data_IF_802949536167
#
_entry.id   IF_802949536167
#
_cell.length_a   1.000
_cell.length_b   1.000
_cell.length_c   1.000
_cell.angle_alpha   90.00
_cell.angle_beta   90.00
_cell.angle_gamma   90.00
#
_symmetry.space_group_name_H-M   'P 1'
#
loop_
_entity.id
_entity.type
_entity.pdbx_description
1 polymer ?
#
# COMPACT_ATOMS: atom_id res chain seq x y z
N UNK A 1 -13.79 -9.74 -5.31
CA UNK A 1 -14.80 -9.67 -4.23
C UNK A 1 -14.12 -10.94 -3.70
N UNK A 2 -13.57 -10.96 -2.61
CA UNK A 2 -13.29 -12.00 -1.09
C UNK A 2 -15.09 -11.91 -1.02
N UNK A 3 -15.76 -12.56 -1.51
CA UNK A 3 -16.82 -13.03 -0.71
C UNK A 3 -16.76 -13.88 0.55
N UNK A 4 -16.33 -13.05 1.38
CA UNK A 4 -16.18 -13.26 3.07
C UNK A 4 -18.00 -13.65 3.48
N UNK A 5 -18.57 -15.05 3.33
CA UNK A 5 -20.15 -15.23 3.25
C UNK A 5 -20.17 -15.26 5.03
N UNK A 6 -21.29 -14.65 5.40
CA UNK A 6 -21.69 -14.86 6.44
C UNK A 6 -22.35 -16.45 6.80
N UNK A 7 -22.03 -16.88 7.39
CA UNK A 7 -22.60 -18.39 7.53
C UNK A 7 -23.33 -18.91 8.70
N UNK A 8 -24.57 -18.48 9.02
CA UNK A 8 -25.38 -19.54 9.55
C UNK A 8 -24.72 -20.28 11.43
N UNK A 9 -24.46 -19.72 12.40
CA UNK A 9 -25.22 -19.86 13.86
C UNK A 9 -25.10 -21.41 14.43
N UNK A 10 -24.31 -21.45 15.56
CA UNK A 10 -25.14 -20.90 16.84
C UNK A 10 -23.88 -20.59 18.07
N UNK A 11 -24.43 -20.33 18.92
CA UNK A 11 -25.93 -19.84 19.81
C UNK A 11 -26.04 -18.19 19.69
N UNK A 12 -27.01 -17.33 20.15
CA UNK A 12 -27.39 -15.90 19.93
C UNK A 12 -26.44 -15.54 20.95
N UNK A 13 -25.52 -14.32 20.03
CA UNK A 13 -24.86 -13.39 21.28
C UNK A 13 -26.21 -12.20 21.43
N UNK A 14 -25.83 -11.65 22.27
CA UNK A 14 -26.82 -10.31 22.50
C UNK A 14 -26.49 -9.27 21.41
N UNK A 15 -27.94 -8.91 21.49
CA UNK A 15 -28.30 -8.02 19.76
C UNK A 15 -27.31 -6.98 20.47
N UNK A 16 -26.67 -6.85 19.08
CA UNK A 16 -26.26 -5.73 18.76
C UNK A 16 -24.71 -5.78 17.62
N UNK A 17 -23.98 -7.00 17.85
CA UNK A 17 -22.39 -6.88 17.35
C UNK A 17 -22.82 -7.94 15.90
N UNK A 18 -22.12 -7.09 14.87
CA UNK A 18 -21.69 -7.87 13.64
C UNK A 18 -20.55 -8.69 13.77
N UNK A 19 -21.04 -9.92 13.44
CA UNK A 19 -19.79 -11.25 14.30
C UNK A 19 -18.76 -10.81 13.38
N UNK A 20 -17.35 -11.31 14.29
CA UNK A 20 -16.09 -10.95 13.39
C UNK A 20 -15.93 -12.24 12.46
N UNK A 21 -15.47 -11.73 11.27
CA UNK A 21 -14.91 -12.75 10.68
C UNK A 21 -13.49 -14.07 10.99
N UNK A 22 -14.18 -15.03 11.11
CA UNK A 22 -12.84 -15.90 11.64
C UNK A 22 -12.53 -16.87 10.41
N UNK A 23 -11.13 -17.15 10.57
CA UNK A 23 -10.76 -18.31 9.53
C UNK A 23 -9.32 -18.64 10.15
N UNK A 24 -8.88 -19.83 9.92
CA UNK A 24 -7.91 -20.71 10.42
C UNK A 24 -6.64 -20.36 9.28
N UNK A 25 -5.50 -20.13 9.29
CA UNK A 25 -4.62 -19.36 8.14
C UNK A 25 -3.16 -19.88 8.74
N UNK A 26 -2.24 -20.59 8.24
CA UNK A 26 -0.51 -20.55 9.05
C UNK A 26 -0.08 -19.13 7.87
N UNK A 27 1.32 -19.00 9.13
CA UNK A 27 2.42 -17.63 8.71
C UNK A 27 3.50 -18.62 7.66
N UNK A 28 3.29 -18.16 5.99
CA UNK A 28 4.03 -19.01 5.43
C UNK A 28 4.19 -20.84 5.60
N UNK A 29 5.17 -21.47 4.58
CA UNK A 29 6.05 -22.62 4.61
C UNK A 29 7.15 -22.58 6.04
N UNK A 30 7.64 -23.11 6.60
CA UNK A 30 6.92 -24.15 7.19
C UNK A 30 6.06 -23.99 8.09
N UNK A 31 4.62 -24.81 8.07
CA UNK A 31 3.48 -24.70 8.83
C UNK A 31 3.99 -25.38 10.24
N UNK A 32 4.37 -23.94 10.81
CA UNK A 32 5.06 -24.00 12.14
C UNK A 32 3.92 -23.80 13.25
N UNK A 33 2.63 -22.82 13.09
CA UNK A 33 1.66 -22.25 13.50
C UNK A 33 0.20 -21.92 12.46
N UNK A 34 -0.50 -22.45 13.04
CA UNK A 34 -2.28 -21.69 13.07
C UNK A 34 -2.56 -20.69 13.81
N UNK A 35 -3.41 -19.57 12.56
CA UNK A 35 -3.38 -18.25 13.50
C UNK A 35 -4.84 -18.31 12.53
N UNK A 36 -6.11 -18.14 13.86
CA UNK A 36 -7.22 -17.15 13.33
C UNK A 36 -7.06 -15.52 13.26
N UNK A 37 -7.57 -15.24 12.01
CA UNK A 37 -8.03 -13.63 12.22
C UNK A 37 -9.24 -13.60 12.11
N UNK A 38 -8.90 -12.32 12.74
CA UNK A 38 -10.14 -11.69 13.33
C UNK A 38 -9.84 -10.33 12.55
N UNK A 39 -11.24 -9.80 11.81
CA UNK A 39 -11.46 -8.68 11.02
C UNK A 39 -12.41 -7.72 12.51
N UNK A 40 -12.25 -6.55 13.06
CA UNK A 40 -12.81 -5.64 13.74
C UNK A 40 -13.61 -4.89 13.14
N UNK A 41 -14.77 -4.27 13.86
CA UNK A 41 -15.33 -2.98 12.97
C UNK A 41 -14.47 -1.53 12.86
N UNK A 42 -13.21 -1.46 13.17
CA UNK A 42 -12.75 -0.81 13.53
C UNK A 42 -11.33 -0.73 12.63
N UNK A 43 -11.46 -1.58 11.73
CA UNK A 43 -10.67 -2.08 10.44
C UNK A 43 -9.26 -2.73 10.91
N UNK A 44 -9.34 -3.13 11.85
CA UNK A 44 -8.22 -4.00 12.67
C UNK A 44 -7.96 -5.15 12.16
N UNK A 45 -7.12 -5.43 11.57
CA UNK A 45 -6.85 -7.28 11.45
C UNK A 45 -5.87 -8.00 12.96
N UNK A 46 -6.53 -8.34 13.55
CA UNK A 46 -6.44 -8.91 14.48
C UNK A 46 -5.88 -10.95 14.32
N UNK A 47 -4.61 -10.96 15.21
CA UNK A 47 -3.93 -12.35 14.59
C UNK A 47 -3.95 -13.10 16.05
N UNK A 48 -4.30 -14.03 16.12
CA UNK A 48 -4.78 -14.86 17.17
C UNK A 48 -3.97 -15.99 16.68
N UNK A 49 -2.96 -16.89 17.65
CA UNK A 49 -2.05 -18.15 16.88
C UNK A 49 -3.23 -18.97 17.78
N UNK A 50 -3.55 -19.93 17.15
CA UNK A 50 -4.33 -21.42 17.16
C UNK A 50 -2.94 -22.68 17.54
N UNK A 51 -3.11 -22.76 18.55
CA UNK A 51 -2.11 -23.89 19.08
C UNK A 51 -0.74 -23.48 19.33
N UNK A 52 0.25 -23.88 20.06
CA UNK A 52 1.15 -23.55 20.30
C UNK A 52 2.37 -23.92 21.67
N UNK A 53 3.10 -24.63 21.44
CA UNK A 53 4.17 -25.26 22.88
C UNK A 53 4.18 -24.28 23.73
N UNK A 54 4.29 -24.62 25.06
CA UNK A 54 5.32 -24.05 26.04
C UNK A 54 6.51 -23.80 26.25
N UNK A 55 6.79 -22.45 25.98
CA UNK A 55 6.24 -21.05 26.30
C UNK A 55 5.75 -20.50 25.55
N UNK A 56 4.40 -19.47 25.49
CA UNK A 56 3.82 -19.04 24.34
C UNK A 56 4.71 -17.35 24.08
N UNK A 57 5.45 -17.75 22.33
CA UNK A 57 5.44 -16.56 21.55
C UNK A 57 4.22 -15.31 21.82
N UNK A 58 4.91 -13.92 22.09
CA UNK A 58 4.11 -13.20 22.05
C UNK A 58 3.15 -13.23 20.62
N UNK A 59 1.96 -13.36 20.85
CA UNK A 59 0.98 -13.02 19.60
C UNK A 59 1.51 -11.63 18.82
N UNK A 60 1.12 -11.84 17.45
CA UNK A 60 2.23 -10.49 16.42
C UNK A 60 1.03 -9.32 16.43
N UNK A 61 1.48 -7.76 16.83
CA UNK A 61 1.15 -7.14 16.91
C UNK A 61 -0.48 -6.51 15.86
N UNK A 62 -1.42 -5.99 16.00
CA UNK A 62 -2.55 -5.93 15.35
C UNK A 62 -2.00 -4.83 14.06
N UNK A 63 -2.92 -5.87 12.72
CA UNK A 63 -2.19 -4.68 11.44
C UNK A 63 -3.85 -3.57 11.28
N UNK A 64 -3.80 -2.00 11.42
CA UNK A 64 -4.63 -1.88 10.39
C UNK A 64 -4.92 -2.03 8.71
N UNK A 65 -5.77 -1.96 8.80
CA UNK A 65 -6.37 -1.95 6.99
C UNK A 65 -5.90 -0.93 6.55
N UNK A 66 -6.15 0.60 7.33
CA UNK A 66 -5.32 1.69 6.60
C UNK A 66 -4.29 1.68 6.11
N UNK A 67 -3.37 0.68 7.14
CA UNK A 67 -2.16 0.78 6.70
C UNK A 67 -1.43 -0.16 5.61
N UNK A 68 -2.91 -1.07 5.29
CA UNK A 68 -2.43 -2.34 4.42
C UNK A 68 -2.82 -1.46 3.11
N UNK A 69 -2.03 -1.25 2.20
CA UNK A 69 -2.05 -0.72 0.74
C UNK A 69 -2.70 -1.86 -0.40
N UNK A 70 -2.42 -2.96 -0.35
CA UNK A 70 -2.29 -3.65 -1.55
C UNK A 70 -2.56 -5.24 -0.82
N UNK A 71 -3.66 -6.09 -1.08
CA UNK A 71 -3.91 -7.46 -1.07
C UNK A 71 -4.23 -8.55 -2.42
N UNK A 72 -3.36 -9.86 -2.32
CA UNK A 72 -3.33 -10.76 -3.55
C UNK A 72 -3.92 -12.15 -2.78
N UNK A 73 -4.46 -12.79 -3.37
CA UNK A 73 -4.87 -14.06 -3.10
C UNK A 73 -4.05 -14.76 -4.63
N UNK A 74 -3.48 -15.96 -4.34
CA UNK A 74 -2.67 -16.87 -4.98
C UNK A 74 -2.29 -17.95 -4.62
N UNK A 75 -2.48 -19.02 -5.49
CA UNK A 75 -2.30 -20.29 -5.42
C UNK A 75 -1.25 -20.86 -4.49
N UNK A 76 -0.45 -22.43 -4.19
CA UNK A 76 0.74 -22.31 -3.70
C UNK A 76 1.54 -22.85 -5.36
N UNK A 77 2.34 -22.34 -4.99
CA UNK A 77 3.63 -22.38 -6.33
C UNK A 77 4.02 -24.21 -6.89
N UNK A 78 3.41 -24.95 -6.02
CA UNK A 78 3.75 -26.42 -5.98
C UNK A 78 2.52 -27.15 -6.33
N UNK A 79 2.47 -28.05 -7.67
CA UNK A 79 1.21 -28.70 -8.10
C UNK A 79 0.83 -29.54 -7.05
N UNK A 80 1.27 -29.87 -6.12
CA UNK A 80 1.10 -30.50 -5.15
C UNK A 80 0.47 -30.25 -3.52
N UNK A 81 0.36 -29.01 -4.01
CA UNK A 81 -0.12 -28.00 -2.94
C UNK A 81 -1.54 -27.23 -3.41
N UNK A 82 -2.89 -27.72 -2.41
CA UNK A 82 -3.71 -27.27 -2.87
C UNK A 82 -4.80 -26.33 -2.43
N UNK A 83 -3.80 -25.60 -1.41
CA UNK A 83 -3.85 -24.36 -0.54
C UNK A 83 -4.10 -22.92 -1.28
N UNK A 84 -4.97 -22.22 -1.23
CA UNK A 84 -4.82 -21.03 -1.15
C UNK A 84 -4.13 -20.32 -0.55
N UNK A 85 -2.94 -19.29 -0.70
CA UNK A 85 -2.68 -17.91 0.18
C UNK A 85 -2.91 -16.76 -0.38
N UNK A 86 -3.23 -15.83 0.97
CA UNK A 86 -3.70 -14.52 0.73
C UNK A 86 -2.02 -13.77 1.72
N UNK A 87 -2.00 -12.73 0.51
CA UNK A 87 -1.01 -12.02 1.19
C UNK A 87 -1.08 -10.57 0.86
N UNK A 88 -0.96 -10.00 2.27
CA UNK A 88 -1.34 -8.12 2.74
C UNK A 88 0.12 -7.86 2.51
N UNK A 89 0.30 -6.29 1.86
CA UNK A 89 1.33 -5.48 2.16
C UNK A 89 0.80 -4.55 2.62
N UNK A 90 1.73 -3.68 3.77
CA UNK A 90 1.19 -3.40 4.94
C UNK A 90 2.24 -2.32 4.94
N UNK A 91 1.83 -1.20 5.91
CA UNK A 91 3.39 0.17 5.95
C UNK A 91 2.80 0.42 7.68
N UNK A 92 2.63 -0.39 8.51
CA UNK A 92 2.48 0.09 10.00
C UNK A 92 3.34 0.97 10.29
N UNK A 93 2.89 2.24 11.02
CA UNK A 93 4.15 3.03 12.02
C UNK A 93 4.53 2.24 13.36
N UNK A 94 5.64 1.83 13.34
CA UNK A 94 6.59 0.95 14.59
C UNK A 94 7.24 1.87 15.29
N UNK A 95 7.97 1.70 15.90
CA UNK A 95 9.00 2.14 16.70
C UNK A 95 10.33 1.21 16.58
N UNK A 96 11.12 1.74 16.51
CA UNK A 96 12.99 1.45 16.70
C UNK A 96 13.10 0.67 17.61
N UNK A 97 13.44 -0.19 17.83
CA UNK A 97 13.97 -1.02 18.47
C UNK A 97 15.52 -0.36 18.99
N UNK A 98 15.68 -0.11 20.54
CA UNK A 98 16.57 1.85 20.96
C UNK A 98 16.21 2.59 20.57
N UNK A 99 14.58 3.31 21.48
CA UNK A 99 14.11 4.11 21.19
C UNK A 99 14.26 5.00 20.38
N UNK A 100 14.32 5.16 19.01
CA UNK A 100 14.31 6.23 17.80
C UNK A 100 12.87 6.72 17.68
N UNK A 101 12.38 7.89 16.91
CA UNK A 101 11.21 8.41 16.22
C UNK A 101 10.39 6.73 15.70
N UNK A 102 8.91 7.08 15.53
CA UNK A 102 8.32 5.97 14.88
C UNK A 102 8.92 5.66 13.57
N UNK A 103 8.56 4.68 12.53
CA UNK A 103 8.65 4.49 11.19
C UNK A 103 7.90 3.47 10.85
N UNK A 104 7.57 4.33 9.38
CA UNK A 104 6.32 3.20 8.41
C UNK A 104 7.48 2.39 7.93
N UNK A 105 7.12 0.48 8.58
CA UNK A 105 8.02 -0.45 8.26
C UNK A 105 7.07 -1.41 7.08
N UNK A 106 7.60 -1.79 6.02
CA UNK A 106 6.84 -2.78 4.93
C UNK A 106 6.53 -3.91 5.96
N UNK A 107 5.72 -4.53 5.76
CA UNK A 107 5.25 -5.85 6.46
C UNK A 107 4.64 -6.58 5.39
N UNK A 108 4.87 -7.93 5.00
CA UNK A 108 4.14 -8.54 4.30
C UNK A 108 3.84 -9.64 4.69
N UNK A 109 2.75 -9.89 5.34
CA UNK A 109 2.61 -11.40 5.91
C UNK A 109 1.65 -12.03 4.36
N UNK A 110 2.03 -13.03 4.32
CA UNK A 110 1.62 -14.35 3.83
C UNK A 110 1.12 -15.52 4.51
N UNK A 111 -0.75 -15.45 4.46
CA UNK A 111 -1.09 -16.25 4.77
C UNK A 111 -1.35 -17.63 4.47
N UNK A 112 -1.84 -18.98 4.60
CA UNK A 112 -1.82 -20.30 3.86
C UNK A 112 -3.54 -19.98 4.30
N UNK A 113 -4.30 -20.14 3.28
CA UNK A 113 -6.08 -20.54 3.77
C UNK A 113 -5.63 -22.63 3.75
N UNK A 114 -6.10 -23.00 4.87
CA UNK A 114 -6.34 -24.31 5.07
C UNK A 114 -7.47 -24.71 4.48
N UNK A 115 -7.79 -25.58 3.75
CA UNK A 115 -8.61 -26.56 3.60
C UNK A 115 -9.51 -27.48 4.42
N UNK A 116 -10.60 -26.53 5.24
CA UNK A 116 -11.24 -27.72 5.97
C UNK A 116 -11.70 -28.98 5.13
N UNK A 117 -11.24 -30.01 6.00
CA UNK A 117 -12.03 -31.45 5.45
C UNK A 117 -13.32 -31.48 5.45
N UNK A 118 -14.27 -30.68 6.15
CA UNK A 118 -14.95 -30.45 5.38
C UNK A 118 -16.09 -30.16 4.02
N UNK A 119 -16.75 -31.28 3.13
CA UNK A 119 -17.11 -30.87 2.14
C UNK A 119 -17.90 -29.66 1.60
N UNK A 120 -18.65 -29.14 2.56
CA UNK A 120 -19.32 -28.56 2.37
C UNK A 120 -18.61 -26.64 1.85
N UNK A 121 -17.43 -26.88 2.81
CA UNK A 121 -16.35 -25.70 2.66
C UNK A 121 -15.68 -25.37 1.71
N UNK A 122 -14.99 -26.54 0.74
CA UNK A 122 -14.59 -26.60 -0.88
C UNK A 122 -15.07 -26.05 -1.35
N UNK A 123 -16.18 -26.56 -1.53
CA UNK A 123 -17.34 -25.25 -2.27
C UNK A 123 -17.34 -24.05 -2.54
N UNK A 124 -16.65 -23.19 -1.52
CA UNK A 124 -16.98 -21.98 -1.14
C UNK A 124 -15.83 -21.59 -1.61
N UNK A 125 -14.62 -22.08 -1.11
CA UNK A 125 -13.29 -21.40 -0.98
C UNK A 125 -12.78 -21.52 -2.78
N UNK A 126 -12.96 -22.65 -3.53
CA UNK A 126 -13.09 -22.25 -5.03
C UNK A 126 -13.62 -21.52 -5.42
N UNK A 127 -14.63 -20.62 -5.04
CA UNK A 127 -15.24 -19.03 -5.81
C UNK A 127 -14.10 -18.08 -5.44
N UNK A 128 -12.97 -18.66 -4.56
CA UNK A 128 -12.05 -17.11 -4.52
C UNK A 128 -11.33 -17.14 -5.62
N UNK A 129 -11.84 -16.99 -6.97
CA UNK A 129 -11.19 -17.06 -8.27
C UNK A 129 -10.80 -15.74 -8.61
N UNK A 130 -9.29 -15.45 -9.09
CA UNK A 130 -9.03 -14.36 -9.59
C UNK A 130 -9.73 -13.46 -9.92
N UNK A 131 -9.80 -12.39 -8.62
CA UNK A 131 -9.98 -10.86 -8.45
C UNK A 131 -9.36 -10.66 -7.40
N UNK A 132 -7.74 -9.85 -8.24
CA UNK A 132 -7.31 -8.85 -7.21
C UNK A 132 -8.32 -8.17 -7.06
N UNK A 133 -8.48 -7.92 -5.27
CA UNK A 133 -9.51 -6.90 -4.81
C UNK A 133 -8.62 -5.91 -4.76
N UNK A 134 -8.74 -4.26 -5.49
CA UNK A 134 -8.03 -3.64 -5.18
C UNK A 134 -8.62 -3.33 -3.78
N UNK A 135 -7.59 -3.16 -2.60
CA UNK A 135 -8.40 -2.67 -1.21
C UNK A 135 -8.90 -1.51 -1.39
N UNK A 136 -9.84 -1.20 -2.26
CA UNK A 136 -10.78 0.25 -2.28
C UNK A 136 -11.64 0.08 -1.41
N UNK A 137 -11.25 1.50 -0.70
CA UNK A 137 -12.36 1.74 0.38
C UNK A 137 -12.03 1.14 1.58
N UNK A 138 -10.86 1.09 2.37
CA UNK A 138 -11.44 1.25 4.22
C UNK A 138 -10.58 3.13 3.59
N UNK A 139 -11.86 4.24 3.82
CA UNK A 139 -11.66 5.55 4.05
C UNK A 139 -10.58 5.45 5.41
N UNK A 140 -9.37 5.93 4.98
CA UNK A 140 -8.73 6.28 6.70
C UNK A 140 -9.46 7.65 6.72
N UNK A 141 -9.95 7.80 7.99
CA UNK A 141 -10.41 8.83 9.11
C UNK A 141 -9.62 10.09 8.93
N UNK A 142 -9.84 10.44 7.71
CA UNK A 142 -8.88 11.96 7.75
C UNK A 142 -9.81 12.70 6.63
N UNK A 143 -9.57 14.21 6.79
CA UNK A 143 -10.45 14.92 6.16
C UNK A 143 -10.51 15.11 4.70
N UNK A 144 -11.44 14.94 4.23
CA UNK A 144 -11.70 15.21 2.50
C UNK A 144 -10.22 15.48 1.58
N UNK A 145 -9.32 14.26 1.36
CA UNK A 145 -8.49 13.97 0.58
C UNK A 145 -8.68 13.86 -0.88
N UNK A 146 -8.22 14.53 -1.66
CA UNK A 146 -8.30 13.82 -3.61
C UNK A 146 -7.53 12.99 -3.31
N UNK A 147 -7.97 11.99 -3.85
CA UNK A 147 -7.82 10.52 -3.49
C UNK A 147 -7.63 10.40 -5.50
N UNK A 148 -6.55 9.72 -5.75
CA UNK A 148 -6.03 9.38 -7.17
C UNK A 148 -6.90 7.82 -7.45
N UNK A 149 -7.40 7.98 -8.29
CA UNK A 149 -7.70 6.72 -9.03
C UNK A 149 -7.21 5.60 -8.89
N UNK A 150 -7.68 4.24 -8.93
CA UNK A 150 -6.61 2.93 -8.95
C UNK A 150 -7.42 2.33 -10.19
N UNK A 151 -6.33 1.82 -11.11
CA UNK A 151 -5.24 2.22 -11.35
C UNK A 151 -5.12 3.66 -11.15
N UNK A 152 -3.97 3.98 -11.24
CA UNK A 152 -3.28 5.71 -11.68
C UNK A 152 -2.03 6.06 -12.62
N UNK A 153 -2.13 7.06 -13.30
CA UNK A 153 -0.86 7.17 -14.36
C UNK A 153 -0.06 7.84 -13.82
N UNK A 154 1.09 7.89 -13.27
CA UNK A 154 1.62 9.23 -12.63
C UNK A 154 3.09 9.55 -13.45
N UNK A 155 3.47 10.84 -13.87
CA UNK A 155 4.67 10.78 -14.72
C UNK A 155 5.20 11.56 -13.18
N UNK A 156 6.95 10.76 -13.22
CA UNK A 156 7.70 10.84 -12.44
C UNK A 156 9.06 11.91 -13.08
N UNK A 157 8.79 12.81 -12.64
CA UNK A 157 10.49 14.03 -13.10
C UNK A 157 11.76 13.54 -11.90
N UNK A 158 12.61 13.12 -12.20
CA UNK A 158 13.78 12.64 -11.85
C UNK A 158 14.80 13.85 -11.99
N UNK A 159 15.67 14.34 -11.08
CA UNK A 159 16.93 14.78 -11.16
C UNK A 159 18.25 13.52 -10.68
N UNK A 160 18.72 12.54 -11.59
CA UNK A 160 19.55 11.72 -11.67
C UNK A 160 20.79 12.21 -10.94
N UNK A 161 21.30 13.81 -11.33
CA UNK A 161 22.28 14.20 -10.34
C UNK A 161 22.16 14.73 -9.03
N UNK A 162 20.75 14.98 -8.62
CA UNK A 162 20.35 15.63 -7.54
C UNK A 162 20.77 14.85 -6.31
N UNK A 163 21.03 16.06 -4.98
CA UNK A 163 21.54 15.05 -3.89
C UNK A 163 22.79 14.64 -3.88
N UNK A 164 22.86 13.27 -3.87
CA UNK A 164 24.13 12.77 -3.43
C UNK A 164 24.80 11.62 -4.84
N UNK A 165 23.62 12.23 -5.70
CA UNK A 165 24.16 11.24 -7.55
C UNK A 165 23.34 10.23 -7.75
N UNK A 166 22.40 9.82 -6.23
CA UNK A 166 21.35 8.77 -5.83
C UNK A 166 20.12 8.27 -5.99
N UNK A 167 19.63 9.34 -6.33
CA UNK A 167 18.55 9.62 -7.02
C UNK A 167 17.95 8.42 -7.55
N UNK A 168 18.04 8.24 -8.81
CA UNK A 168 17.80 7.44 -9.90
C UNK A 168 17.87 5.95 -8.89
N UNK A 169 19.09 5.35 -8.46
CA UNK A 169 18.87 4.07 -7.54
C UNK A 169 17.95 4.31 -6.65
N UNK A 170 17.76 5.36 -5.45
CA UNK A 170 16.87 5.25 -5.22
C UNK A 170 15.38 4.99 -4.96
N UNK A 171 14.94 5.75 -6.27
CA UNK A 171 13.90 5.67 -7.27
C UNK A 171 13.34 4.22 -7.44
N UNK A 172 14.68 3.52 -8.20
CA UNK A 172 14.56 1.93 -8.27
C UNK A 172 14.34 0.91 -7.18
N UNK A 173 14.75 1.18 -6.54
CA UNK A 173 15.05 0.34 -4.97
C UNK A 173 13.99 0.23 -3.79
N UNK A 174 13.57 1.64 -4.08
CA UNK A 174 12.95 1.78 -2.82
C UNK A 174 11.10 2.36 -3.92
N UNK A 175 11.44 3.39 -4.65
CA UNK A 175 9.87 4.09 -4.86
C UNK A 175 9.04 3.02 -5.96
N UNK A 176 9.79 2.42 -7.01
CA UNK A 176 9.32 1.75 -8.15
C UNK A 176 8.75 0.32 -7.22
N UNK A 177 8.85 -0.23 -6.61
CA UNK A 177 8.64 -1.50 -5.66
C UNK A 177 7.48 -1.36 -4.77
N UNK A 178 7.09 0.22 -4.21
CA UNK A 178 5.96 0.75 -3.37
C UNK A 178 4.93 1.34 -4.58
N UNK A 179 4.87 1.80 -6.00
CA UNK A 179 4.40 2.26 -6.83
C UNK A 179 3.59 0.99 -7.37
N UNK A 180 4.46 -0.21 -7.75
CA UNK A 180 3.83 -1.51 -8.36
C UNK A 180 2.50 -2.32 -7.26
N UNK A 181 3.20 -2.41 -6.08
CA UNK A 181 2.26 -2.64 -4.63
C UNK A 181 1.18 -1.71 -5.03
N UNK A 182 1.15 -0.68 -5.26
CA UNK A 182 0.08 0.04 -4.87
C UNK A 182 -0.89 0.30 -6.36
N UNK A 183 -0.33 -0.37 -7.04
CA UNK A 183 -1.07 -0.27 -8.61
C UNK A 183 -0.86 0.78 -9.11
N UNK A 184 0.26 1.78 -9.56
CA UNK A 184 0.29 2.87 -9.46
C UNK A 184 1.40 3.07 -11.05
N UNK A 185 0.37 2.78 -12.34
CA UNK A 185 1.90 2.84 -13.47
C UNK A 185 2.52 4.36 -13.29
N UNK A 186 3.56 4.18 -13.99
CA UNK A 186 4.35 5.55 -14.04
C UNK A 186 5.18 5.51 -15.15
N UNK A 187 5.46 6.60 -15.49
CA UNK A 187 6.68 7.07 -16.53
C UNK A 187 7.71 7.96 -15.44
N UNK A 188 8.95 7.43 -16.10
CA UNK A 188 9.99 8.60 -15.67
C UNK A 188 10.41 9.07 -16.45
N UNK A 189 10.98 10.34 -16.44
CA UNK A 189 11.50 11.83 -17.07
C UNK A 189 12.98 12.25 -16.19
N UNK A 190 13.81 11.66 -17.01
CA UNK A 190 14.83 12.33 -16.05
C UNK A 190 15.48 13.63 -16.82
N UNK A 191 15.61 14.46 -15.83
CA UNK A 191 16.14 15.78 -16.23
C UNK A 191 17.57 16.22 -15.95
N UNK A 192 17.71 16.78 -17.23
CA UNK A 192 19.25 17.08 -17.31
C UNK A 192 20.33 18.43 -16.82
N UNK A 193 19.11 19.44 -17.14
CA UNK A 193 19.42 20.96 -16.74
C UNK A 193 18.57 21.58 -16.38
N UNK A 194 19.39 23.06 -15.86
CA UNK A 194 18.31 23.51 -14.87
C UNK A 194 17.28 24.16 -16.03
N UNK A 195 16.24 24.55 -15.66
CA UNK A 195 14.89 24.81 -16.46
C UNK A 195 14.39 23.37 -17.11
N UNK A 196 14.75 22.13 -17.45
CA UNK A 196 14.56 21.60 -18.42
C UNK A 196 13.14 20.86 -17.64
N UNK A 197 13.12 20.92 -16.26
CA UNK A 197 11.93 20.17 -16.32
C UNK A 197 10.16 20.95 -16.27
N UNK A 198 10.88 22.16 -16.14
CA UNK A 198 9.90 23.63 -15.97
C UNK A 198 9.81 23.42 -18.14
N UNK A 199 10.45 23.31 -19.07
CA UNK A 199 10.00 22.95 -19.84
C UNK A 199 8.95 22.07 -20.81
N UNK A 200 9.56 20.93 -20.47
CA UNK A 200 8.93 19.28 -20.33
C UNK A 200 7.12 19.64 -19.52
N UNK A 201 7.04 19.99 -18.53
CA UNK A 201 5.84 20.46 -17.79
C UNK A 201 4.90 21.81 -18.62
N UNK A 202 5.63 22.55 -19.32
CA UNK A 202 4.87 23.15 -19.84
C UNK A 202 4.06 22.49 -21.54
N UNK A 203 4.96 21.61 -22.15
CA UNK A 203 4.65 20.68 -23.22
C UNK A 203 3.87 19.72 -22.90
N UNK A 204 4.12 19.17 -22.01
CA UNK A 204 3.41 17.53 -21.56
C UNK A 204 1.67 17.86 -21.49
N UNK A 205 1.34 17.05 -21.99
CA UNK A 205 -0.16 16.64 -21.89
C UNK A 205 -0.81 16.09 -20.80
N UNK A 206 -0.56 16.96 -19.92
CA UNK A 206 -1.39 16.65 -18.31
C UNK A 206 -2.50 16.43 -17.79
N UNK A 207 -3.51 16.13 -19.27
CA UNK A 207 -4.74 15.21 -19.29
C UNK A 207 -4.16 13.82 -19.14
N UNK A 208 -3.35 13.25 -19.45
CA UNK A 208 -2.75 11.74 -19.36
C UNK A 208 -1.98 11.33 -18.47
N UNK A 209 -1.93 11.75 -17.39
CA UNK A 209 -1.24 11.67 -16.06
C UNK A 209 -2.71 11.98 -14.78
N UNK A 210 -3.03 11.53 -13.95
CA UNK A 210 -3.25 11.29 -12.43
C UNK A 210 -2.92 12.18 -11.68
N UNK A 211 -1.19 12.31 -11.72
CA UNK A 211 -0.68 13.16 -10.60
C UNK A 211 0.64 13.46 -11.08
N UNK A 212 1.58 14.63 -11.20
CA UNK A 212 2.83 14.73 -11.31
C UNK A 212 3.42 14.27 -9.83
N UNK A 213 4.53 13.66 -9.97
CA UNK A 213 5.92 13.29 -9.22
C UNK A 213 7.06 13.89 -9.06
N UNK A 214 7.76 15.00 -8.24
CA UNK A 214 8.82 15.35 -8.18
C UNK A 214 9.66 14.38 -7.07
N UNK A 215 10.96 14.04 -8.09
CA UNK A 215 11.77 13.29 -7.31
C UNK A 215 12.81 13.74 -7.43
N UNK A 216 12.81 14.96 -6.19
CA UNK A 216 14.56 15.74 -6.65
C UNK A 216 14.57 16.35 -4.70
N UNK A 217 15.22 17.44 -4.95
CA UNK A 217 15.15 18.54 -3.65
C UNK A 217 14.42 19.35 -3.93
N UNK A 218 13.86 21.08 -3.71
CA UNK A 218 12.79 21.45 -3.32
C UNK A 218 12.92 22.50 -4.66
N UNK A 219 14.30 22.24 -5.48
CA UNK A 219 14.27 22.98 -6.78
C UNK A 219 13.55 23.00 -7.41
N UNK A 220 13.41 21.40 -7.83
CA UNK A 220 12.90 20.79 -9.10
C UNK A 220 11.43 20.99 -8.53
N UNK A 221 10.55 21.29 -7.48
CA UNK A 221 9.48 21.61 -7.31
C UNK A 221 8.82 22.64 -7.91
N UNK A 222 10.39 23.57 -7.98
CA UNK A 222 9.78 25.06 -7.97
C UNK A 222 9.99 25.29 -9.87
N UNK A 223 10.64 24.53 -10.40
CA UNK A 223 10.38 24.36 -11.73
C UNK A 223 9.03 23.39 -12.26
N UNK A 224 8.67 22.71 -11.87
CA UNK A 224 7.11 22.02 -11.86
C UNK A 224 6.73 23.38 -11.83
N UNK A 225 6.20 23.80 -10.82
CA UNK A 225 5.24 24.85 -10.62
C UNK A 225 5.06 25.69 -12.10
N UNK A 226 6.72 26.48 -11.76
CA UNK A 226 6.65 27.84 -12.74
C UNK A 226 6.25 27.69 -13.96
N UNK A 227 6.41 25.71 -14.46
CA UNK A 227 5.89 25.08 -15.84
C UNK A 227 4.82 24.90 -15.74
N UNK A 228 4.04 24.78 -15.17
CA UNK A 228 2.67 24.75 -14.69
C UNK A 228 1.63 26.45 -15.22
N UNK A 229 2.16 27.35 -14.32
CA UNK A 229 2.00 28.40 -14.35
C UNK A 229 2.14 29.38 -15.83
N UNK A 230 2.91 28.75 -16.59
CA UNK A 230 3.24 29.38 -17.91
C UNK A 230 2.86 28.82 -19.07
N UNK A 231 1.44 28.00 -18.49
CA UNK A 231 0.41 27.43 -19.42
C UNK A 231 -0.30 28.11 -20.22
N UNK A 232 -1.30 28.26 -21.53
CA UNK A 232 -1.89 28.89 -21.36
C UNK A 232 -3.28 28.46 -20.41
N UNK A 233 -3.37 26.99 -20.11
CA UNK A 233 -4.38 26.60 -19.67
C UNK A 233 -4.20 26.70 -17.99
N UNK A 234 -3.06 27.07 -17.77
CA UNK A 234 -2.42 27.31 -16.17
C UNK A 234 -3.18 27.26 -14.75
N UNK A 235 -4.96 27.80 -14.67
CA UNK A 235 -5.81 27.68 -14.07
C UNK A 235 -6.10 26.31 -13.53
N UNK A 236 -6.37 25.23 -15.03
CA UNK A 236 -6.32 24.11 -14.81
C UNK A 236 -5.37 23.21 -14.34
N UNK A 237 -4.29 23.59 -14.92
CA UNK A 237 -3.10 22.90 -14.79
C UNK A 237 -2.16 23.14 -13.51
N UNK A 238 -2.38 24.36 -12.73
CA UNK A 238 -2.43 23.82 -11.13
C UNK A 238 -3.47 23.43 -10.30
N UNK A 239 -4.33 22.64 -10.90
CA UNK A 239 -5.36 21.63 -10.41
C UNK A 239 -4.43 20.40 -10.23
N UNK A 240 -3.76 19.98 -10.38
CA UNK A 240 -2.94 18.56 -10.85
C UNK A 240 -2.46 18.81 -9.74
N UNK A 241 -2.62 17.33 -9.08
CA UNK A 241 -1.91 16.72 -7.87
C UNK A 241 -0.61 16.47 -8.06
N UNK A 242 -0.18 17.32 -7.06
CA UNK A 242 1.49 17.15 -7.38
C UNK A 242 2.46 16.42 -6.23
N UNK A 243 3.01 14.98 -5.92
CA UNK A 243 3.78 14.68 -4.93
C UNK A 243 5.40 14.72 -4.76
N UNK A 244 5.77 15.26 -3.85
CA UNK A 244 7.15 15.29 -3.70
C UNK A 244 7.79 14.30 -3.36
N UNK A 245 8.86 13.38 -3.81
CA UNK A 245 9.85 12.78 -3.21
C UNK A 245 11.12 13.06 -2.67
N UNK A 246 11.89 12.80 -1.83
CA UNK A 246 13.23 13.58 -1.26
C UNK A 246 14.06 12.42 -1.76
N UNK A 247 14.59 13.32 -3.08
CA UNK A 247 15.67 13.24 -3.98
C UNK A 247 16.87 13.60 -3.79
N UNK A 248 17.03 15.60 -3.25
CA UNK A 248 17.66 16.20 -3.52
C UNK A 248 18.88 16.61 -1.92
N UNK A 249 19.58 17.26 -2.14
CA UNK A 249 20.23 18.12 -0.58
C UNK A 249 19.27 18.74 0.17
N UNK A 250 18.09 19.46 -0.28
CA UNK A 250 17.23 20.08 0.34
C UNK A 250 15.95 20.00 -0.07
N UNK A 251 15.29 19.18 0.85
CA UNK A 251 14.20 18.46 1.16
C UNK A 251 13.06 18.81 1.74
N UNK A 252 13.01 20.67 2.16
CA UNK A 252 12.37 21.25 2.80
C UNK A 252 10.69 20.88 2.67
N UNK A 253 10.51 20.89 1.62
CA UNK A 253 8.75 20.69 1.05
C UNK A 253 8.02 19.09 1.67
N UNK A 254 9.48 18.24 1.43
CA UNK A 254 9.35 16.88 1.57
C UNK A 254 8.90 16.52 3.70
N UNK A 255 9.50 17.27 3.95
CA UNK A 255 9.77 17.15 5.18
C UNK A 255 8.59 18.02 6.02
N UNK A 256 8.39 19.14 6.00
CA UNK A 256 7.13 19.45 6.32
C UNK A 256 5.52 19.03 5.55
N UNK A 257 5.45 18.05 4.12
CA UNK A 257 4.62 17.54 4.12
C UNK A 257 4.59 16.33 5.02
N UNK A 258 5.74 15.54 5.28
CA UNK A 258 6.19 14.29 6.37
C UNK A 258 5.38 14.54 7.28
N UNK A 259 5.70 15.45 7.92
CA UNK A 259 5.27 16.30 9.64
C UNK A 259 3.56 16.90 9.65
N UNK A 260 3.17 17.03 8.71
CA UNK A 260 2.07 17.38 8.89
C UNK A 260 0.92 16.08 8.57
N UNK A 261 1.81 15.11 7.80
CA UNK A 261 0.75 13.64 6.66
C UNK A 261 0.95 12.40 7.92
N UNK A 262 2.17 12.68 9.22
CA UNK A 262 1.89 11.61 10.43
C UNK A 262 3.34 10.99 9.89
#
# INVERSE_FOLDING_TARGET
MIIIRRETKPPPPPRGLSQPLRGEFSLGPPPGSSYALTLTREGELHMERLGGLDPPLPAPAPLLLSDCISCCSSRGRDAGDPAGYLSLVCYPTRRRAGGGPAARRREAPVFRVLVSPDPGWGATTGVARERTVPLASVPAPGPSGIFLPRPSRVLVLLNPRGGTGRALKLFEQRVQPMLAEADVAFTLLLTERPNHARELVREVELARWDALVVMSGDGLMHEVVNGLMERPDWETAIRKPLCTLPGGSGNALAASVNHYAG
#
